data_IF_065756364024
#
_entry.id   IF_065756364024
#
_cell.length_a   1.000
_cell.length_b   1.000
_cell.length_c   1.000
_cell.angle_alpha   90.00
_cell.angle_beta   90.00
_cell.angle_gamma   90.00
#
_symmetry.space_group_name_H-M   'P 1'
#
loop_
_entity.id
_entity.type
_entity.pdbx_description
1 polymer ?
#
# COMPACT_ATOMS: atom_id res chain seq x y z
N UNK A 1 17.65 31.91 -48.42
CA UNK A 1 17.50 32.04 -47.42
C UNK A 1 16.99 30.39 -46.50
N UNK A 2 17.79 29.60 -46.93
CA UNK A 2 17.30 28.15 -46.02
C UNK A 2 17.85 27.45 -45.02
N UNK A 3 19.08 28.47 -44.40
CA UNK A 3 19.99 27.64 -43.50
C UNK A 3 19.55 27.64 -41.89
N UNK A 4 18.89 28.63 -41.92
CA UNK A 4 18.12 28.92 -40.39
C UNK A 4 16.71 27.77 -39.88
N UNK A 5 16.35 27.02 -41.07
CA UNK A 5 15.31 26.16 -40.99
C UNK A 5 16.01 24.63 -40.19
N UNK A 6 16.91 23.93 -40.59
CA UNK A 6 17.45 23.07 -40.21
C UNK A 6 18.07 22.89 -38.71
N UNK A 7 18.16 24.46 -37.99
CA UNK A 7 18.38 23.84 -36.73
C UNK A 7 17.98 24.00 -35.82
N UNK A 8 16.06 24.62 -36.03
CA UNK A 8 15.07 24.11 -35.05
C UNK A 8 14.72 23.18 -34.98
N UNK A 9 14.57 22.19 -35.93
CA UNK A 9 13.83 20.78 -35.71
C UNK A 9 14.44 20.26 -34.36
N UNK A 10 15.23 20.40 -33.96
CA UNK A 10 16.57 19.61 -33.07
C UNK A 10 15.79 19.85 -31.42
N UNK A 11 15.63 21.32 -31.30
CA UNK A 11 15.26 21.72 -29.60
C UNK A 11 13.36 20.99 -30.02
N UNK A 12 12.94 21.37 -30.84
CA UNK A 12 11.22 20.53 -31.12
C UNK A 12 11.62 19.11 -31.03
N UNK A 13 12.46 18.24 -31.44
CA UNK A 13 12.36 16.68 -31.19
C UNK A 13 12.88 16.64 -29.50
N UNK A 14 13.29 17.16 -28.76
CA UNK A 14 13.85 17.29 -27.57
C UNK A 14 12.39 17.70 -26.62
N UNK A 15 11.61 18.12 -27.10
CA UNK A 15 10.28 18.54 -26.18
C UNK A 15 9.42 17.80 -26.62
N UNK A 16 9.44 16.97 -27.55
CA UNK A 16 8.47 15.81 -27.59
C UNK A 16 8.72 14.55 -27.01
N UNK A 17 10.43 14.38 -26.82
CA UNK A 17 10.83 13.03 -26.10
C UNK A 17 10.64 12.74 -24.72
N UNK A 18 9.97 14.27 -24.01
CA UNK A 18 10.06 13.93 -22.57
C UNK A 18 8.40 12.71 -22.65
N UNK A 19 8.70 11.59 -21.83
CA UNK A 19 7.53 10.48 -21.63
C UNK A 19 6.60 11.75 -20.47
N UNK A 20 4.86 11.20 -21.39
CA UNK A 20 4.07 11.98 -20.62
C UNK A 20 4.30 11.43 -19.24
N UNK A 21 4.28 11.21 -18.25
CA UNK A 21 3.94 10.30 -16.69
C UNK A 21 2.62 10.91 -16.91
N UNK A 22 1.62 10.33 -17.47
CA UNK A 22 0.58 10.07 -17.37
C UNK A 22 0.15 9.97 -15.57
N UNK A 23 -1.03 10.55 -15.79
CA UNK A 23 -1.68 10.25 -14.01
C UNK A 23 -1.87 8.76 -13.70
N UNK A 24 -1.26 8.10 -13.46
CA UNK A 24 -1.18 6.62 -12.81
C UNK A 24 -2.39 6.55 -12.05
N UNK A 25 -3.58 5.50 -11.98
CA UNK A 25 -4.35 5.21 -11.44
C UNK A 25 -3.87 4.90 -10.13
N UNK A 26 -4.02 4.86 -8.77
CA UNK A 26 -3.77 4.39 -7.09
C UNK A 26 -5.23 3.64 -7.73
N UNK A 27 -4.79 2.35 -7.37
CA UNK A 27 -5.12 1.43 -6.48
C UNK A 27 -5.66 0.82 -5.02
N UNK A 28 -6.21 1.47 -4.46
CA UNK A 28 -6.15 1.37 -2.65
C UNK A 28 -6.88 -0.13 -2.66
N UNK A 29 -5.88 -1.39 -1.54
CA UNK A 29 -6.83 -2.44 -0.97
C UNK A 29 -6.41 -2.08 0.62
N UNK A 30 -7.88 -2.03 1.02
CA UNK A 30 -8.15 -2.12 2.28
C UNK A 30 -7.94 -3.39 2.89
N UNK A 31 -7.21 -3.61 3.82
CA UNK A 31 -6.71 -4.75 4.91
C UNK A 31 -6.92 -4.71 6.12
N UNK A 32 -8.50 -5.32 6.68
CA UNK A 32 -9.58 -4.93 7.72
C UNK A 32 -8.84 -5.96 8.42
N UNK A 33 -9.24 -5.69 9.96
CA UNK A 33 -8.95 -5.99 11.31
C UNK A 33 -9.90 -6.75 11.87
N UNK A 34 -11.41 -6.01 11.74
CA UNK A 34 -12.89 -6.55 12.26
C UNK A 34 -13.24 -8.11 11.86
N UNK A 35 -12.76 -8.74 11.03
CA UNK A 35 -12.98 -9.79 10.42
C UNK A 35 -11.87 -11.28 10.39
N UNK A 36 -11.26 -10.57 10.82
CA UNK A 36 -9.88 -11.45 10.88
C UNK A 36 -9.89 -13.27 12.07
N UNK A 37 -10.89 -12.96 12.74
CA UNK A 37 -11.28 -14.28 13.29
C UNK A 37 -12.29 -14.68 12.80
N UNK A 38 -12.54 -14.75 11.89
CA UNK A 38 -14.10 -15.55 11.39
C UNK A 38 -13.22 -15.57 9.77
N UNK A 39 -11.84 -14.93 9.23
CA UNK A 39 -11.53 -15.42 7.72
C UNK A 39 -10.05 -15.01 7.83
N UNK A 40 -9.56 -15.99 9.06
CA UNK A 40 -8.05 -16.04 8.94
C UNK A 40 -7.48 -16.47 7.84
N UNK A 41 -7.97 -17.14 6.72
CA UNK A 41 -7.54 -17.69 5.72
C UNK A 41 -7.70 -16.97 4.57
N UNK A 42 -8.42 -15.82 4.61
CA UNK A 42 -8.11 -15.12 3.81
C UNK A 42 -8.24 -13.65 3.91
N UNK A 43 -7.68 -13.30 5.14
CA UNK A 43 -7.02 -12.06 6.08
C UNK A 43 -5.52 -12.19 6.06
N UNK A 44 -4.54 -13.25 5.07
CA UNK A 44 -3.36 -13.91 5.15
C UNK A 44 -2.72 -12.57 3.92
N UNK A 45 -1.78 -11.81 4.47
CA UNK A 45 -0.78 -10.79 3.81
C UNK A 45 -0.03 -11.96 2.70
N UNK A 46 -0.08 -12.94 2.60
CA UNK A 46 0.55 -13.81 1.28
C UNK A 46 -0.14 -13.89 0.17
N UNK A 47 -1.50 -13.71 0.81
CA UNK A 47 -2.61 -14.29 -0.84
C UNK A 47 -3.14 -12.77 -1.00
N UNK A 48 -2.55 -11.57 -1.04
CA UNK A 48 -2.72 -10.40 -0.94
C UNK A 48 -2.08 -10.52 -2.11
N UNK A 49 -3.12 -9.93 -3.62
CA UNK A 49 -2.43 -9.85 -5.21
C UNK A 49 -1.56 -8.13 -5.09
N UNK A 50 -0.58 -8.06 -4.61
CA UNK A 50 0.00 -6.77 -4.24
C UNK A 50 0.01 -6.41 -5.74
N UNK A 51 0.80 -7.39 -7.18
CA UNK A 51 0.58 -6.89 -8.14
C UNK A 51 -0.67 -6.34 -8.66
N UNK A 52 -1.78 -6.34 -8.40
CA UNK A 52 -2.78 -5.55 -8.98
C UNK A 52 -3.29 -4.17 -7.42
N UNK A 53 -1.87 -3.85 -6.87
CA UNK A 53 -2.25 -2.48 -6.15
C UNK A 53 -1.72 -1.99 -5.74
N UNK A 54 -1.76 -0.67 -5.61
CA UNK A 54 -0.79 0.56 -5.86
C UNK A 54 -0.51 0.64 -4.21
N UNK A 55 -1.61 0.42 -3.46
CA UNK A 55 -1.50 0.58 -2.16
C UNK A 55 -2.37 -0.41 -1.22
N UNK A 56 -1.82 -0.97 -0.21
CA UNK A 56 -2.10 -1.24 0.90
C UNK A 56 -2.46 -0.76 2.49
N UNK A 57 -3.86 -0.71 2.92
CA UNK A 57 -3.65 0.01 3.74
C UNK A 57 -4.72 -0.53 5.13
N UNK A 58 -3.66 -0.39 5.80
CA UNK A 58 -4.53 -1.42 6.96
C UNK A 58 -5.81 -0.94 7.62
N UNK A 59 -6.69 -1.08 7.69
CA UNK A 59 -7.92 -0.45 8.11
C UNK A 59 -9.05 -1.39 9.19
N UNK A 60 -9.87 -1.09 10.10
CA UNK A 60 -9.93 0.03 10.20
C UNK A 60 -10.03 0.39 11.50
N UNK A 61 -9.66 2.20 11.43
CA UNK A 61 -9.70 2.89 12.99
C UNK A 61 -10.59 3.41 13.35
N UNK A 62 -10.89 3.97 14.65
CA UNK A 62 -12.00 4.53 14.66
C UNK A 62 -11.46 5.58 16.10
N UNK A 63 -12.40 6.77 16.35
CA UNK A 63 -12.14 7.93 17.10
C UNK A 63 -12.91 7.40 18.53
N UNK A 64 -12.42 7.38 19.56
CA UNK A 64 -12.74 7.58 20.80
C UNK A 64 -13.94 9.05 20.85
N UNK A 65 -14.30 9.48 21.92
CA UNK A 65 -15.12 10.46 22.24
C UNK A 65 -14.07 11.36 22.93
N UNK A 66 -12.66 11.19 23.12
CA UNK A 66 -11.72 11.57 23.42
C UNK A 66 -10.88 12.19 22.53
N UNK A 67 -11.23 11.89 21.57
CA UNK A 67 -10.51 12.30 20.05
C UNK A 67 -9.37 11.10 19.92
N UNK A 68 -9.02 10.31 20.89
CA UNK A 68 -7.97 8.64 20.64
C UNK A 68 -8.30 7.96 19.14
N UNK A 69 -7.30 7.61 18.52
CA UNK A 69 -7.83 6.87 17.61
C UNK A 69 -7.31 5.38 17.98
N UNK A 70 -8.73 4.55 17.99
CA UNK A 70 -8.07 3.23 18.50
C UNK A 70 -8.37 1.65 16.90
N UNK A 71 -7.91 0.56 17.13
CA UNK A 71 -8.63 -0.30 16.59
C UNK A 71 -9.64 -0.68 16.22
N UNK A 72 -10.00 -1.83 15.71
CA UNK A 72 -11.57 -2.33 15.89
C UNK A 72 -11.76 -3.89 16.31
N UNK A 73 -10.47 -4.30 16.46
CA UNK A 73 -10.06 -5.62 17.15
C UNK A 73 -8.57 -5.70 17.77
N UNK A 74 -8.35 -5.43 19.22
CA UNK A 74 -7.00 -5.41 19.64
C UNK A 74 -6.31 -6.52 19.52
N UNK A 75 -7.10 -7.59 19.45
CA UNK A 75 -5.96 -9.35 19.01
C UNK A 75 -5.71 -9.32 17.48
N UNK A 76 -6.74 -8.80 16.72
CA UNK A 76 -6.18 -8.87 15.31
C UNK A 76 -5.08 -7.57 15.15
N UNK A 77 -5.62 -6.60 15.71
CA UNK A 77 -4.70 -5.49 15.51
C UNK A 77 -3.46 -5.41 15.64
N UNK A 78 -2.95 -6.29 17.06
CA UNK A 78 -1.65 -6.64 17.60
C UNK A 78 -1.26 -7.68 16.77
N UNK A 79 -2.02 -8.42 15.92
CA UNK A 79 -1.34 -9.97 15.95
C UNK A 79 -0.89 -9.62 14.31
N UNK A 80 -1.99 -8.74 13.33
CA UNK A 80 -1.94 -8.01 12.10
C UNK A 80 -0.88 -7.50 11.41
N UNK A 81 -0.86 -6.37 12.95
CA UNK A 81 0.91 -5.40 13.38
C UNK A 81 1.80 -5.62 13.06
N UNK A 82 1.75 -6.57 14.42
CA UNK A 82 3.42 -7.07 14.74
C UNK A 82 3.53 -8.10 14.98
N UNK A 83 3.00 -9.05 14.59
CA UNK A 83 3.09 -10.73 14.59
C UNK A 83 2.86 -11.46 15.26
N UNK A 84 3.37 -12.71 16.02
CA UNK A 84 3.36 -13.50 16.80
C UNK A 84 4.67 -13.05 17.94
N UNK A 85 4.02 -13.15 19.07
CA UNK A 85 5.55 -12.92 19.95
C UNK A 85 5.68 -14.84 20.62
N UNK A 86 6.56 -15.15 19.89
CA UNK A 86 7.57 -16.35 20.65
C UNK A 86 7.15 -16.19 22.34
N UNK A 87 6.40 -16.76 22.65
CA UNK A 87 6.10 -17.20 24.43
C UNK A 87 7.62 -17.52 25.18
N UNK A 88 8.36 -17.80 24.62
CA UNK A 88 9.83 -18.49 25.53
C UNK A 88 10.98 -17.29 25.38
N UNK A 89 11.28 -16.77 23.59
CA UNK A 89 12.46 -15.76 23.63
C UNK A 89 11.92 -14.65 23.54
N UNK A 90 10.61 -14.12 23.57
CA UNK A 90 9.87 -12.87 23.16
C UNK A 90 10.33 -12.34 22.39
N UNK A 91 10.47 -12.99 20.94
CA UNK A 91 10.82 -12.33 19.71
C UNK A 91 9.74 -12.55 18.66
N UNK A 92 9.38 -11.30 18.18
CA UNK A 92 8.67 -11.61 17.11
C UNK A 92 8.79 -12.56 16.33
N UNK A 93 7.78 -13.32 16.16
CA UNK A 93 7.55 -14.20 14.84
C UNK A 93 7.23 -13.17 13.61
N UNK A 94 7.72 -13.38 12.66
CA UNK A 94 7.23 -12.86 11.30
C UNK A 94 5.69 -13.86 10.95
N UNK A 95 4.74 -12.48 10.96
CA UNK A 95 3.15 -13.46 10.68
C UNK A 95 3.58 -14.02 9.10
N UNK A 96 3.31 -15.29 9.08
CA UNK A 96 3.57 -16.43 8.62
C UNK A 96 2.13 -17.25 7.74
N UNK A 97 0.89 -16.59 8.91
CA UNK A 97 -0.52 -16.93 8.65
C UNK A 97 -0.90 -16.11 7.64
#
# INVERSE_FOLDING_TARGET
MAKLLKWTLIPALFLFALPLQGQQKDINGYFPSWKWQKNRERLNHRLIPYQKLTIVTYAFFYPLQSGEIVGMDPVADDFLLKGKTDSLSGRLEPNDS
#
